data_IF_149210783578
#
_entry.id   IF_149210783578
#
_cell.length_a   1.000
_cell.length_b   1.000
_cell.length_c   1.000
_cell.angle_alpha   90.00
_cell.angle_beta   90.00
_cell.angle_gamma   90.00
#
_symmetry.space_group_name_H-M   'P 1'
#
loop_
_entity.id
_entity.type
_entity.pdbx_description
1 polymer ?
#
# COMPACT_ATOMS: atom_id res chain seq x y z
N UNK A 1 -15.46 -46.84 25.57
CA UNK A 1 -14.39 -45.68 25.01
C UNK A 1 -14.87 -44.75 23.71
N UNK A 2 -15.72 -45.15 23.33
CA UNK A 2 -15.93 -44.32 21.84
C UNK A 2 -16.96 -42.68 22.43
N UNK A 3 -17.58 -42.93 23.67
CA UNK A 3 -17.87 -41.84 24.21
C UNK A 3 -16.55 -40.54 24.54
N UNK A 4 -15.60 -40.64 24.95
CA UNK A 4 -14.65 -39.63 25.25
C UNK A 4 -13.98 -39.15 24.01
N UNK A 5 -14.05 -40.10 22.35
CA UNK A 5 -13.19 -39.51 21.56
C UNK A 5 -14.29 -37.95 21.13
N UNK A 6 -15.66 -38.58 21.64
CA UNK A 6 -16.50 -37.26 21.12
C UNK A 6 -16.22 -36.17 21.81
N UNK A 7 -16.28 -36.06 22.46
CA UNK A 7 -15.98 -34.90 23.79
C UNK A 7 -14.60 -34.07 23.35
N UNK A 8 -13.85 -34.67 22.92
CA UNK A 8 -12.31 -34.43 22.51
C UNK A 8 -12.32 -33.23 21.17
N UNK A 9 -13.09 -33.81 20.44
CA UNK A 9 -13.97 -32.82 19.40
C UNK A 9 -14.35 -31.89 19.64
N UNK A 10 -14.74 -31.45 20.67
CA UNK A 10 -15.39 -29.89 20.84
C UNK A 10 -14.47 -29.14 21.79
N UNK A 11 -13.52 -29.55 22.04
CA UNK A 11 -12.36 -28.69 22.36
C UNK A 11 -11.61 -27.64 21.63
N UNK A 12 -11.20 -28.16 20.21
CA UNK A 12 -10.91 -27.68 19.24
C UNK A 12 -11.26 -26.13 18.68
N UNK A 13 -12.61 -25.47 19.83
CA UNK A 13 -12.74 -24.47 18.78
C UNK A 13 -11.57 -23.28 20.01
N UNK A 14 -10.21 -23.24 19.36
CA UNK A 14 -9.41 -22.17 19.09
C UNK A 14 -9.81 -20.86 18.65
N UNK A 15 -10.68 -20.06 20.22
CA UNK A 15 -10.76 -18.81 19.71
C UNK A 15 -8.83 -18.20 19.63
N UNK A 16 -8.80 -17.98 18.24
CA UNK A 16 -7.73 -17.36 17.71
C UNK A 16 -8.06 -15.87 17.78
N UNK A 17 -7.46 -15.79 19.40
CA UNK A 17 -6.48 -13.81 19.51
C UNK A 17 -6.20 -13.61 18.28
N UNK A 18 -6.23 -13.61 17.38
CA UNK A 18 -5.52 -13.01 16.35
C UNK A 18 -5.82 -11.80 16.52
N UNK A 19 -4.90 -10.50 16.72
CA UNK A 19 -4.84 -9.03 17.10
C UNK A 19 -5.49 -9.18 15.52
N UNK A 20 -6.73 -8.75 15.71
CA UNK A 20 -7.96 -8.49 14.98
C UNK A 20 -7.79 -7.06 14.64
N UNK A 21 -6.62 -6.52 14.32
CA UNK A 21 -6.50 -5.21 13.18
C UNK A 21 -7.82 -5.34 12.19
N UNK A 22 -8.94 -4.04 12.75
CA UNK A 22 -10.02 -3.90 12.38
C UNK A 22 -10.07 -4.04 10.57
N UNK A 23 -11.31 -4.83 10.16
CA UNK A 23 -11.30 -4.47 8.38
C UNK A 23 -10.74 -3.38 7.96
N UNK A 24 -11.03 -2.13 8.59
CA UNK A 24 -10.83 -0.86 8.22
C UNK A 24 -8.86 -0.85 8.22
N UNK A 25 -8.58 -1.35 9.23
CA UNK A 25 -7.04 -1.39 9.40
C UNK A 25 -6.56 -1.38 8.16
N UNK A 26 -6.95 -2.91 8.02
CA UNK A 26 -6.47 -4.45 6.74
C UNK A 26 -6.47 -3.36 5.35
N UNK A 27 -7.63 -2.74 5.13
CA UNK A 27 -8.11 -1.71 4.01
C UNK A 27 -6.86 -0.59 4.06
N UNK A 28 -7.28 0.03 4.90
CA UNK A 28 -6.16 1.44 5.17
C UNK A 28 -4.61 0.89 4.37
N UNK A 29 -4.36 0.15 5.40
CA UNK A 29 -2.50 -0.49 5.47
C UNK A 29 -2.56 -0.85 3.22
N UNK A 30 -3.86 -1.85 3.22
CA UNK A 30 -3.36 -2.16 2.16
C UNK A 30 -3.14 -1.30 0.83
N UNK A 31 -4.30 -0.54 1.08
CA UNK A 31 -4.91 0.90 0.19
C UNK A 31 -3.46 1.62 -0.03
N UNK A 32 -2.76 2.23 1.12
CA UNK A 32 -1.84 2.76 1.32
C UNK A 32 -0.20 2.02 0.64
N UNK A 33 -0.15 1.03 1.45
CA UNK A 33 0.89 0.10 0.47
C UNK A 33 0.56 -0.20 -0.66
N UNK A 34 0.41 -0.18 -1.67
CA UNK A 34 -0.34 -0.63 -3.10
C UNK A 34 0.26 0.81 -3.20
N UNK A 35 -0.53 1.91 -3.10
CA UNK A 35 -0.07 3.34 -3.39
C UNK A 35 1.31 3.54 -3.48
N UNK A 36 1.95 3.59 -2.48
CA UNK A 36 3.20 3.57 -2.34
C UNK A 36 4.05 2.78 -3.17
N UNK A 37 4.00 1.50 -3.35
CA UNK A 37 4.61 0.50 -4.53
C UNK A 37 4.40 0.83 -6.07
N UNK A 38 2.99 1.38 -6.38
CA UNK A 38 2.84 1.97 -7.61
C UNK A 38 3.43 3.21 -7.99
N UNK A 39 3.72 4.40 -6.84
CA UNK A 39 4.25 5.35 -6.96
C UNK A 39 6.02 5.45 -7.05
N UNK A 40 6.09 4.58 -6.11
CA UNK A 40 7.43 4.16 -6.67
C UNK A 40 7.67 3.49 -8.25
N UNK A 41 7.51 2.44 -8.80
CA UNK A 41 7.41 1.78 -9.98
C UNK A 41 7.08 3.06 -10.62
N UNK A 42 6.28 3.84 -10.95
CA UNK A 42 5.97 4.95 -12.17
C UNK A 42 7.07 6.02 -11.95
N UNK A 43 7.20 6.69 -10.40
CA UNK A 43 8.67 7.48 -10.57
C UNK A 43 9.93 6.99 -10.88
N UNK A 44 10.49 5.98 -10.62
CA UNK A 44 11.45 5.06 -11.20
C UNK A 44 11.43 4.89 -12.11
N UNK A 45 10.85 4.62 -12.97
CA UNK A 45 10.25 3.77 -14.36
C UNK A 45 11.31 2.79 -14.21
N UNK A 46 12.37 2.10 -15.11
CA UNK A 46 12.96 1.12 -15.18
C UNK A 46 14.12 0.95 -14.56
N UNK A 47 14.31 1.34 -13.28
CA UNK A 47 15.22 1.31 -12.85
C UNK A 47 15.20 -0.17 -11.62
N UNK A 48 16.42 -0.79 -12.20
CA UNK A 48 16.33 -2.40 -11.72
C UNK A 48 16.80 -2.51 -10.82
N UNK A 49 17.05 -1.76 -9.81
CA UNK A 49 17.39 -1.82 -8.54
C UNK A 49 15.77 -1.74 -7.75
N UNK A 50 14.72 -0.61 -8.47
CA UNK A 50 13.26 -0.49 -7.69
C UNK A 50 12.66 -1.58 -7.95
N UNK A 51 12.62 -2.54 -9.45
CA UNK A 51 11.94 -3.23 -9.88
C UNK A 51 12.28 -4.63 -8.73
N UNK A 52 13.58 -4.70 -8.33
CA UNK A 52 13.94 -5.91 -7.65
C UNK A 52 13.57 -5.86 -6.11
N UNK A 53 13.76 -5.25 -5.91
CA UNK A 53 12.69 -4.33 -3.90
C UNK A 53 11.39 -4.71 -4.01
N UNK A 54 10.89 -3.74 -5.38
CA UNK A 54 9.34 -4.14 -5.28
C UNK A 54 9.20 -5.86 -5.51
N UNK A 55 10.14 -6.56 -6.31
CA UNK A 55 9.73 -8.15 -6.55
C UNK A 55 10.12 -9.31 -5.59
N UNK A 56 10.54 -8.61 -4.27
CA UNK A 56 11.48 -9.21 -3.09
C UNK A 56 10.17 -8.48 -2.09
N UNK A 57 9.60 -8.01 -2.03
CA UNK A 57 8.56 -6.95 -0.92
C UNK A 57 7.60 -7.98 -1.00
N UNK A 58 6.68 -8.62 0.33
CA UNK A 58 5.79 -9.28 0.70
C UNK A 58 4.90 -8.50 1.41
N UNK A 59 5.06 -7.47 1.29
CA UNK A 59 4.49 -6.23 2.36
C UNK A 59 2.97 -6.56 1.36
N UNK A 60 1.80 -6.47 2.33
CA UNK A 60 0.39 -6.84 1.89
C UNK A 60 -0.34 -7.67 2.04
N UNK A 61 -1.38 -7.89 1.92
CA UNK A 61 -2.33 -9.35 2.18
C UNK A 61 -2.47 -10.15 1.29
N UNK A 62 -2.24 -11.38 1.17
CA UNK A 62 -2.35 -12.09 -0.07
C UNK A 62 -4.15 -12.20 -0.63
N UNK A 63 -4.61 -12.33 0.19
CA UNK A 63 -6.27 -11.80 -0.37
C UNK A 63 -6.35 -10.65 -0.92
N UNK A 64 -7.27 -10.11 -1.95
CA UNK A 64 -7.63 -9.26 -2.69
C UNK A 64 -8.51 -8.17 -1.56
N UNK A 65 -8.05 -7.79 -0.55
CA UNK A 65 -9.29 -7.33 -0.26
C UNK A 65 -9.98 -5.91 -0.68
N UNK A 66 -9.20 -5.45 -1.26
CA UNK A 66 -9.33 -4.03 -2.08
C UNK A 66 -10.11 -3.67 -3.87
N UNK A 67 -10.33 -5.58 -4.39
CA UNK A 67 -11.44 -5.37 -5.19
C UNK A 67 -10.85 -4.31 -6.62
N UNK A 68 -11.33 -4.06 -6.83
CA UNK A 68 -11.58 -3.16 -8.51
C UNK A 68 -10.67 -2.11 -8.03
N UNK A 69 -10.23 -1.10 -6.48
CA UNK A 69 -9.59 -0.37 -6.52
C UNK A 69 -8.34 -0.51 -6.78
N UNK A 70 -7.83 -1.80 -6.57
CA UNK A 70 -6.18 -2.15 -7.04
C UNK A 70 -5.80 -1.34 -8.48
N UNK A 71 -7.06 -1.20 -9.38
CA UNK A 71 -7.08 -0.64 -10.51
C UNK A 71 -7.05 0.95 -10.73
N UNK A 72 -8.03 1.80 -9.61
CA UNK A 72 -7.68 3.10 -9.17
C UNK A 72 -6.44 2.97 -8.65
N UNK A 73 -5.97 2.60 -7.56
CA UNK A 73 -4.17 2.74 -6.87
C UNK A 73 -3.39 3.13 -7.72
N UNK A 74 -3.30 2.09 -9.16
CA UNK A 74 -2.45 1.94 -10.12
C UNK A 74 -2.76 3.68 -10.99
N UNK A 75 -3.79 3.87 -11.49
CA UNK A 75 -4.17 4.83 -12.47
C UNK A 75 -4.30 6.15 -11.52
N UNK A 76 -4.34 5.93 -9.88
CA UNK A 76 -3.62 7.44 -9.29
C UNK A 76 -2.68 7.42 -8.95
N UNK A 77 -1.55 6.67 -8.83
CA UNK A 77 -0.02 6.68 -8.67
C UNK A 77 0.43 7.21 -9.70
N UNK A 78 -0.03 6.43 -10.96
CA UNK A 78 0.94 6.57 -12.29
C UNK A 78 0.12 8.53 -12.67
N UNK A 79 -0.76 8.96 -12.26
CA UNK A 79 -0.92 10.09 -12.57
C UNK A 79 -0.19 11.53 -11.19
N UNK A 80 -0.24 10.70 -10.23
CA UNK A 80 0.62 11.74 -9.33
C UNK A 80 2.15 11.28 -9.81
N UNK A 81 3.08 10.12 -10.14
CA UNK A 81 4.21 10.13 -10.80
C UNK A 81 4.39 11.19 -11.92
N UNK A 82 3.22 11.19 -13.38
CA UNK A 82 3.37 12.26 -13.89
C UNK A 82 3.63 14.31 -13.10
N UNK A 83 2.48 14.03 -12.54
CA UNK A 83 2.39 15.16 -11.75
C UNK A 83 4.05 15.52 -10.79
N UNK A 84 4.55 14.71 -10.36
CA UNK A 84 6.04 15.35 -9.73
C UNK A 84 6.89 15.16 -10.84
N UNK A 85 7.32 14.41 -11.74
CA UNK A 85 8.02 15.05 -13.02
C UNK A 85 7.61 16.24 -14.03
N UNK A 86 6.29 16.78 -13.90
CA UNK A 86 5.90 18.04 -14.08
C UNK A 86 7.04 19.23 -13.01
N UNK A 87 6.79 18.72 -12.07
CA UNK A 87 7.02 19.80 -10.99
C UNK A 87 9.23 20.02 -10.93
N UNK A 88 9.41 18.93 -11.02
CA UNK A 88 10.86 18.81 -11.42
C UNK A 88 11.19 18.94 -12.85
N UNK A 89 10.41 18.83 -13.81
CA UNK A 89 10.93 19.83 -15.11
C UNK A 89 10.44 21.53 -14.97
N UNK A 90 9.59 21.86 -14.37
CA UNK A 90 9.43 23.32 -13.66
C UNK A 90 10.14 24.13 -12.85
N UNK A 91 10.97 22.88 -11.77
CA UNK A 91 11.62 23.88 -10.83
C UNK A 91 12.85 23.66 -11.30
N UNK A 92 13.25 24.88 -12.22
CA UNK A 92 14.22 25.52 -12.63
C UNK A 92 14.54 26.27 -11.67
N UNK A 93 15.97 25.66 -10.94
CA UNK A 93 16.88 26.34 -9.99
C UNK A 93 16.35 25.98 -8.39
N UNK A 94 17.57 25.38 -7.98
CA UNK A 94 18.33 25.42 -6.59
C UNK A 94 17.19 25.18 -5.03
N UNK A 95 18.17 24.03 -4.38
CA UNK A 95 18.13 24.35 -3.12
C UNK A 95 18.77 23.57 -2.26
N UNK A 96 18.03 22.19 -2.32
CA UNK A 96 18.02 20.49 -1.92
C UNK A 96 19.37 19.34 -2.32
N UNK A 97 20.23 19.67 -3.31
CA UNK A 97 21.50 18.37 -3.03
C UNK A 97 20.91 17.06 -3.23
N UNK A 98 19.44 16.59 -3.08
CA UNK A 98 19.10 15.61 -2.88
C UNK A 98 18.86 15.45 -4.88
N UNK A 99 19.33 14.09 -5.05
CA UNK A 99 19.09 13.43 -6.49
C UNK A 99 17.74 13.37 -6.96
N UNK A 100 17.43 13.29 -8.39
CA UNK A 100 16.10 12.94 -8.67
C UNK A 100 15.45 11.42 -8.07
N UNK A 101 16.25 10.75 -7.84
CA UNK A 101 15.48 9.58 -7.18
C UNK A 101 15.38 9.93 -5.55
N UNK A 102 15.68 10.83 -5.19
CA UNK A 102 15.63 10.92 -3.53
C UNK A 102 14.65 11.53 -3.90
N UNK A 103 14.32 12.58 -4.75
CA UNK A 103 12.96 13.44 -4.75
C UNK A 103 11.67 12.64 -5.09
N UNK A 104 11.76 11.61 -5.96
CA UNK A 104 10.50 10.72 -6.08
C UNK A 104 10.27 9.97 -4.80
N UNK A 105 11.52 9.02 -3.92
CA UNK A 105 11.26 8.13 -2.94
C UNK A 105 10.65 9.48 -1.40
N UNK A 106 11.19 10.11 -1.54
CA UNK A 106 10.66 11.57 -0.89
C UNK A 106 8.79 11.37 -1.51
N UNK A 107 8.60 12.06 -1.76
CA UNK A 107 7.29 12.45 -3.09
C UNK A 107 6.51 11.45 -2.48
N UNK A 108 7.09 10.21 -3.03
CA UNK A 108 6.12 8.50 -2.80
C UNK A 108 5.40 8.59 -1.27
N UNK A 109 6.75 8.64 -0.42
CA UNK A 109 6.38 8.48 1.04
C UNK A 109 5.93 9.75 1.71
N UNK A 110 5.55 10.71 0.90
CA UNK A 110 5.26 12.09 1.49
C UNK A 110 3.80 11.91 1.54
N UNK A 111 3.15 11.50 0.45
CA UNK A 111 2.23 10.73 -0.44
C UNK A 111 1.13 9.95 0.67
N UNK A 112 2.04 8.85 0.78
CA UNK A 112 1.32 7.78 1.81
C UNK A 112 1.67 7.99 3.02
N UNK A 113 2.26 9.07 3.86
CA UNK A 113 1.52 9.56 4.84
C UNK A 113 1.07 10.75 5.18
N UNK A 114 0.28 11.23 4.21
CA UNK A 114 -0.28 12.52 3.92
C UNK A 114 -2.27 12.06 4.07
N UNK A 115 -2.90 13.19 4.58
CA UNK A 115 -4.15 13.31 5.12
C UNK A 115 -4.81 13.73 3.52
N UNK A 116 -4.20 13.60 2.39
CA UNK A 116 -4.82 14.07 1.01
C UNK A 116 -4.86 11.72 0.75
N UNK A 117 -4.21 11.08 0.64
CA UNK A 117 -4.36 9.79 0.72
C UNK A 117 -5.06 9.90 1.81
N UNK A 118 -5.16 9.71 2.91
CA UNK A 118 -6.10 9.70 3.88
C UNK A 118 -7.85 9.71 3.49
N UNK A 119 -7.98 11.14 2.77
CA UNK A 119 -9.11 11.74 2.05
C UNK A 119 -9.68 10.92 1.42
N UNK A 120 -9.15 9.92 0.49
CA UNK A 120 -9.20 9.10 -0.90
C UNK A 120 -9.78 8.03 0.25
N UNK A 121 -9.26 7.00 0.77
CA UNK A 121 -9.31 6.05 1.19
C UNK A 121 -10.58 6.37 2.32
N UNK A 122 -10.80 7.16 3.05
CA UNK A 122 -11.96 7.48 3.64
C UNK A 122 -13.32 7.24 2.75
N UNK A 123 -12.87 7.90 1.62
CA UNK A 123 -14.49 8.03 0.52
C UNK A 123 -14.51 6.80 -0.02
N UNK A 124 -13.33 5.55 0.08
CA UNK A 124 -13.58 4.61 -0.36
C UNK A 124 -13.85 3.46 0.21
N UNK A 125 -13.43 3.77 1.28
CA UNK A 125 -14.23 2.78 2.27
C UNK A 125 -15.23 2.84 2.84
N UNK A 126 -16.31 1.65 1.97
CA UNK A 126 -17.81 1.23 2.31
C UNK A 126 -17.48 0.59 4.21
N UNK A 127 -17.52 1.32 4.68
CA UNK A 127 -17.79 0.34 6.08
C UNK A 127 -19.54 -0.48 6.27
N UNK A 128 -19.15 -2.05 6.26
CA UNK A 128 -20.40 -2.51 7.02
C UNK A 128 -20.58 -1.97 7.90
#
# INVERSE_FOLDING_TARGET
>A
MKKALLACLLLVACASQKDRKSDKEIFVYEFKIHYFKKCLKYGFGDSPEIQRILALDKSGYSEPVLGMLYIEIDSLAKKRAMYYKLLDINSTKEHTGASKKERVLSNCLCDYNSKWLDSIIKKKYKGN
#
